data_IF_296241162926
#
_entry.id   IF_296241162926
#
_cell.length_a   1.000
_cell.length_b   1.000
_cell.length_c   1.000
_cell.angle_alpha   90.00
_cell.angle_beta   90.00
_cell.angle_gamma   90.00
#
_symmetry.space_group_name_H-M   'P 1'
#
loop_
_entity.id
_entity.type
_entity.pdbx_description
1 polymer ?
#
# COMPACT_ATOMS: atom_id res chain seq x y z
N UNK A 1 -0.68 5.95 -22.97
CA UNK A 1 -0.56 4.71 -21.30
C UNK A 1 -0.75 3.33 -21.98
N UNK A 2 -1.86 2.65 -22.60
CA UNK A 2 -1.76 1.13 -22.77
C UNK A 2 -0.66 0.72 -23.59
N UNK A 3 -0.62 1.64 -24.86
CA UNK A 3 0.69 1.46 -25.62
C UNK A 3 1.87 1.00 -25.25
N UNK A 4 2.06 1.31 -24.14
CA UNK A 4 3.30 0.56 -23.44
C UNK A 4 3.34 -1.00 -23.01
N UNK A 5 1.89 -1.51 -22.81
CA UNK A 5 1.67 -2.61 -22.12
C UNK A 5 1.28 -3.61 -22.99
N UNK A 6 1.06 -3.32 -24.13
CA UNK A 6 0.43 -3.78 -25.73
C UNK A 6 0.97 -3.96 -26.45
N UNK A 7 0.48 -4.78 -27.19
CA UNK A 7 1.66 -4.73 -29.14
C UNK A 7 0.27 -3.60 -29.49
N UNK A 8 -0.91 -4.06 -29.36
CA UNK A 8 -1.88 -3.25 -29.95
C UNK A 8 -3.06 -2.73 -28.96
N UNK A 9 -3.76 -2.13 -29.18
CA UNK A 9 -4.76 -1.27 -28.50
C UNK A 9 -6.24 -0.81 -29.43
N UNK A 10 -6.47 -1.58 -30.87
CA UNK A 10 -7.70 -1.73 -31.44
C UNK A 10 -7.93 -3.12 -31.79
N UNK A 11 -9.27 -3.76 -31.65
CA UNK A 11 -9.51 -4.39 -32.45
C UNK A 11 -10.82 -4.42 -33.27
N UNK A 12 -10.77 -4.96 -34.21
CA UNK A 12 -11.72 -5.56 -35.43
C UNK A 12 -13.27 -5.84 -34.96
N UNK A 13 -12.88 -7.21 -34.38
CA UNK A 13 -14.04 -7.81 -33.38
C UNK A 13 -13.19 -8.27 -32.41
N UNK A 14 -14.13 -9.48 -31.41
CA UNK A 14 -13.81 -10.98 -30.70
C UNK A 14 -12.53 -11.75 -31.16
N UNK A 15 -12.34 -11.85 -32.47
CA UNK A 15 -11.89 -12.98 -32.77
C UNK A 15 -10.42 -12.09 -32.42
N UNK A 16 -10.40 -11.13 -33.71
CA UNK A 16 -9.25 -10.77 -33.82
C UNK A 16 -8.51 -10.26 -32.43
N UNK A 17 -8.99 -9.65 -31.54
CA UNK A 17 -9.13 -9.43 -30.10
C UNK A 17 -8.36 -10.88 -29.75
N UNK A 18 -8.99 -12.23 -29.24
CA UNK A 18 -8.83 -13.17 -29.27
C UNK A 18 -7.35 -13.77 -29.45
N UNK A 19 -7.25 -13.81 -30.80
CA UNK A 19 -5.88 -13.90 -31.58
C UNK A 19 -4.43 -13.01 -31.82
N UNK A 20 -4.91 -11.44 -31.16
CA UNK A 20 -4.04 -10.64 -31.25
C UNK A 20 -3.73 -10.03 -29.96
N UNK A 21 -4.43 -10.09 -29.32
CA UNK A 21 -4.01 -9.54 -27.56
C UNK A 21 -2.72 -9.96 -27.12
N UNK A 22 -2.09 -9.29 -27.15
CA UNK A 22 -0.12 -9.51 -26.59
C UNK A 22 -0.07 -8.55 -25.91
N UNK A 23 0.41 -8.63 -24.29
CA UNK A 23 1.70 -8.17 -23.61
C UNK A 23 2.52 -7.19 -23.43
N UNK A 24 3.16 -6.60 -23.75
CA UNK A 24 4.40 -6.00 -23.21
C UNK A 24 5.18 -6.27 -21.70
N UNK A 25 5.29 -6.49 -21.90
CA UNK A 25 6.17 -6.94 -20.29
C UNK A 25 7.43 -6.38 -19.91
N UNK A 26 7.38 -5.19 -18.98
CA UNK A 26 8.77 -4.96 -19.05
C UNK A 26 8.72 -5.75 -17.30
N UNK A 27 10.83 -6.13 -17.98
CA UNK A 27 11.43 -6.68 -16.93
C UNK A 27 11.09 -6.57 -15.12
N UNK A 28 11.04 -5.48 -15.15
CA UNK A 28 10.71 -5.15 -13.76
C UNK A 28 9.09 -4.26 -12.95
N UNK A 29 8.35 -5.07 -13.64
CA UNK A 29 7.52 -4.04 -14.35
C UNK A 29 6.74 -3.76 -12.26
N UNK A 30 6.22 -2.57 -12.33
CA UNK A 30 6.08 -2.23 -10.98
C UNK A 30 4.67 -0.83 -10.83
N UNK A 31 3.83 -0.75 -10.41
CA UNK A 31 2.42 0.13 -10.56
C UNK A 31 2.86 1.33 -10.50
N UNK A 32 3.34 1.53 -9.36
CA UNK A 32 3.62 2.74 -8.47
C UNK A 32 4.49 3.62 -9.16
N UNK A 33 5.82 3.21 -9.93
CA UNK A 33 6.38 4.08 -10.62
C UNK A 33 5.75 4.02 -12.24
N UNK A 34 5.52 2.64 -12.84
CA UNK A 34 5.41 2.32 -14.28
C UNK A 34 4.14 2.90 -14.86
N UNK A 35 2.95 3.17 -13.92
CA UNK A 35 1.91 4.00 -14.27
C UNK A 35 1.27 4.95 -13.36
N UNK A 36 1.50 5.15 -12.00
CA UNK A 36 1.40 5.89 -11.41
C UNK A 36 2.21 7.20 -11.24
N UNK A 37 3.57 7.04 -11.41
CA UNK A 37 4.55 8.34 -11.66
C UNK A 37 4.52 8.73 -13.55
N UNK A 38 4.42 7.83 -14.23
CA UNK A 38 4.11 7.94 -15.48
C UNK A 38 3.35 9.12 -15.94
N UNK A 39 2.11 8.82 -15.53
CA UNK A 39 0.89 9.61 -14.96
C UNK A 39 1.52 10.82 -14.77
N UNK A 40 1.75 10.94 -13.77
CA UNK A 40 2.53 12.34 -12.54
C UNK A 40 3.28 12.97 -13.80
N UNK A 41 4.36 12.49 -14.34
CA UNK A 41 5.27 13.58 -15.27
C UNK A 41 4.16 13.57 -16.59
N UNK A 42 3.50 13.17 -17.01
CA UNK A 42 2.57 13.17 -18.71
C UNK A 42 1.71 13.89 -18.69
N UNK A 43 0.70 14.03 -17.04
CA UNK A 43 -0.59 14.81 -16.81
C UNK A 43 -0.36 14.82 -15.34
N UNK A 44 0.53 15.73 -14.75
CA UNK A 44 0.73 16.28 -13.67
C UNK A 44 -0.31 16.80 -12.94
N UNK A 45 -1.03 17.93 -13.43
CA UNK A 45 -2.53 18.42 -13.17
C UNK A 45 -3.88 17.74 -13.35
N UNK A 46 -3.29 16.62 -13.54
CA UNK A 46 -4.82 15.69 -13.70
C UNK A 46 -5.12 15.14 -12.51
N UNK A 47 -6.72 15.09 -11.89
CA UNK A 47 -6.68 14.14 -10.70
C UNK A 47 -6.84 13.40 -10.84
N UNK A 48 -6.00 12.61 -10.07
CA UNK A 48 -5.87 11.16 -9.64
C UNK A 48 -6.72 10.59 -8.29
N UNK A 49 -6.76 11.19 -7.52
CA UNK A 49 -7.86 10.64 -6.49
C UNK A 49 -8.63 12.17 -5.68
N UNK A 50 -10.45 11.28 -5.63
CA UNK A 50 -11.02 12.46 -4.86
C UNK A 50 -11.85 11.78 -3.30
N UNK A 51 -11.39 12.29 -2.41
CA UNK A 51 -11.63 11.69 -1.21
C UNK A 51 -12.51 12.58 -0.46
N UNK A 52 -13.49 11.91 0.14
CA UNK A 52 -14.57 12.25 1.26
C UNK A 52 -15.27 11.74 2.41
N UNK A 53 -15.28 12.10 3.33
CA UNK A 53 -16.53 11.70 4.26
C UNK A 53 -17.99 12.12 4.62
N UNK A 54 -18.33 11.51 5.11
CA UNK A 54 -19.72 12.24 5.77
C UNK A 54 -19.61 13.12 6.59
N UNK A 55 -18.72 13.96 7.16
CA UNK A 55 -17.88 15.26 8.02
C UNK A 55 -18.39 16.34 6.68
N UNK A 56 -17.91 16.28 5.42
CA UNK A 56 -17.78 17.10 4.34
C UNK A 56 -16.51 17.56 4.31
N UNK A 57 -15.53 16.76 4.60
CA UNK A 57 -13.96 16.58 4.73
C UNK A 57 -13.77 16.04 3.31
N UNK A 58 -12.68 16.91 2.20
CA UNK A 58 -12.66 16.17 0.97
C UNK A 58 -10.89 16.39 0.97
N UNK A 59 -10.88 15.55 -0.10
CA UNK A 59 -9.28 16.08 -0.27
C UNK A 59 -9.22 15.70 -1.85
N UNK A 60 -8.69 16.47 -2.72
CA UNK A 60 -8.46 16.24 -4.46
C UNK A 60 -7.14 15.80 -4.11
N UNK A 61 -6.32 15.30 -4.91
CA UNK A 61 -5.20 14.71 -5.40
C UNK A 61 -4.90 15.19 -6.93
N UNK A 62 -4.30 15.30 -7.30
CA UNK A 62 -3.42 15.89 -8.66
C UNK A 62 -2.44 14.26 -8.65
N UNK A 63 -1.95 13.95 -9.96
CA UNK A 63 -0.90 12.72 -10.06
C UNK A 63 0.58 13.39 -9.95
N UNK A 64 0.68 14.91 -9.59
CA UNK A 64 1.99 15.16 -9.50
C UNK A 64 1.60 15.23 -7.94
N UNK A 65 0.69 15.59 -6.80
CA UNK A 65 0.82 15.31 -5.31
C UNK A 65 0.73 14.08 -5.23
N UNK A 66 0.05 13.20 -5.72
CA UNK A 66 -0.13 11.71 -5.09
C UNK A 66 1.43 11.00 -5.75
N UNK A 67 2.18 11.47 -6.65
CA UNK A 67 3.39 11.05 -6.85
C UNK A 67 4.27 11.51 -5.49
N UNK A 68 4.55 12.83 -5.49
CA UNK A 68 4.78 13.62 -4.31
C UNK A 68 4.80 12.78 -2.64
N UNK A 69 3.08 12.88 -2.04
CA UNK A 69 3.33 12.26 -1.01
C UNK A 69 3.55 10.80 -1.10
N UNK A 70 3.48 9.78 -2.25
CA UNK A 70 3.45 8.56 -2.28
C UNK A 70 5.32 8.37 -2.03
N UNK A 71 5.91 9.54 -2.64
CA UNK A 71 7.18 9.25 -2.73
C UNK A 71 7.44 8.91 -0.96
N UNK A 72 7.09 10.26 -0.53
CA UNK A 72 8.02 10.90 0.93
C UNK A 72 7.13 9.29 1.96
N UNK A 73 5.68 8.76 1.35
CA UNK A 73 5.54 7.94 2.39
C UNK A 73 6.26 6.75 2.34
N UNK A 74 6.91 6.26 0.86
CA UNK A 74 7.71 5.37 0.54
C UNK A 74 9.47 5.94 1.96
N UNK A 75 9.85 6.72 1.70
CA UNK A 75 11.00 7.16 2.52
C UNK A 75 10.69 7.08 4.24
N UNK A 76 9.35 7.52 4.18
CA UNK A 76 8.86 7.22 5.90
C UNK A 76 9.24 5.92 6.44
N UNK A 77 8.70 4.81 5.42
CA UNK A 77 8.59 3.01 5.49
C UNK A 77 9.79 2.82 5.61
N UNK A 78 10.27 3.19 4.23
CA UNK A 78 12.41 2.39 4.19
C UNK A 78 12.94 2.53 5.85
N UNK A 79 12.58 3.86 6.57
CA UNK A 79 12.94 4.82 7.59
C UNK A 79 12.46 4.05 9.14
N UNK A 80 11.59 3.14 8.74
CA UNK A 80 10.81 2.04 9.81
C UNK A 80 11.59 1.26 9.40
N UNK A 81 12.23 0.58 8.56
CA UNK A 81 13.21 -0.87 8.39
C UNK A 81 12.20 -1.69 7.20
N UNK A 82 11.06 -0.97 7.01
CA UNK A 82 10.53 -1.93 5.73
C UNK A 82 11.12 -1.55 4.81
N UNK A 83 11.25 -3.39 4.11
CA UNK A 83 11.86 -3.57 2.96
C UNK A 83 11.30 -4.51 2.12
N UNK A 84 11.95 -4.37 0.80
CA UNK A 84 11.42 -5.83 -0.52
C UNK A 84 11.27 -7.00 0.40
N UNK A 85 9.96 -7.78 0.16
CA UNK A 85 9.53 -8.74 0.28
C UNK A 85 8.99 -8.65 1.81
N UNK A 86 8.54 -7.73 3.04
CA UNK A 86 8.15 -7.90 3.91
C UNK A 86 6.75 -7.40 3.76
N UNK A 87 6.19 -8.12 4.69
CA UNK A 87 4.14 -8.20 4.73
C UNK A 87 3.92 -6.96 5.59
N UNK A 88 2.92 -5.92 5.06
CA UNK A 88 2.55 -4.84 5.76
C UNK A 88 0.91 -4.88 5.54
N UNK A 89 0.72 -5.34 7.18
CA UNK A 89 -1.08 -5.27 7.20
C UNK A 89 -1.83 -3.83 7.19
N UNK A 90 -2.93 -3.87 6.49
CA UNK A 90 -3.49 -2.43 6.38
C UNK A 90 -4.64 -2.49 6.70
N UNK A 91 -4.96 -2.07 7.82
CA UNK A 91 -6.07 -1.60 9.12
C UNK A 91 -6.97 -0.45 8.54
N UNK A 92 -6.82 -0.27 7.15
CA UNK A 92 -7.11 1.52 7.26
C UNK A 92 -8.77 2.14 6.57
N UNK A 93 -9.08 0.90 6.55
CA UNK A 93 -10.90 1.44 6.04
C UNK A 93 -10.72 1.99 4.94
N UNK A 94 -12.00 2.89 4.54
CA UNK A 94 -11.82 4.00 3.10
C UNK A 94 -10.55 5.31 3.57
N UNK A 95 -9.99 5.02 4.09
CA UNK A 95 -8.68 6.51 4.23
C UNK A 95 -8.09 6.69 2.63
N UNK A 96 -7.75 7.53 2.48
CA UNK A 96 -6.71 8.23 1.71
C UNK A 96 -5.58 7.60 1.96
N UNK A 97 -5.02 7.46 3.38
CA UNK A 97 -3.58 7.19 3.65
C UNK A 97 -3.89 5.77 3.14
N UNK A 98 -4.40 4.99 2.87
CA UNK A 98 -4.99 3.41 2.18
C UNK A 98 -3.78 3.36 0.99
N UNK A 99 -4.57 4.59 0.35
CA UNK A 99 -3.96 4.38 -1.21
C UNK A 99 -2.55 4.71 -1.33
N UNK A 100 -2.15 6.18 -0.47
CA UNK A 100 -0.57 6.46 -0.22
C UNK A 100 0.00 5.19 -0.21
N UNK A 101 -0.05 4.42 1.60
CA UNK A 101 0.62 3.52 1.49
C UNK A 101 0.92 2.53 0.76
N UNK A 102 -0.44 2.14 0.10
CA UNK A 102 -0.23 0.75 -1.15
C UNK A 102 0.58 1.12 -2.29
N UNK A 103 0.91 2.43 -2.55
CA UNK A 103 1.43 2.61 -3.76
C UNK A 103 3.03 3.12 -3.21
N UNK A 104 3.19 3.37 -1.97
CA UNK A 104 4.50 3.83 -1.42
C UNK A 104 4.88 2.40 -0.90
N UNK A 105 4.28 1.18 -0.51
CA UNK A 105 4.82 -0.10 -0.61
C UNK A 105 5.50 -0.72 -1.13
N UNK A 106 4.47 -0.61 -2.85
CA UNK A 106 5.01 -0.84 -4.08
C UNK A 106 6.25 -0.58 -4.59
N UNK A 107 6.67 0.92 -4.65
CA UNK A 107 7.67 1.47 -4.46
C UNK A 107 8.38 1.25 -3.90
N UNK A 108 9.00 0.65 -2.95
CA UNK A 108 9.97 -0.03 -2.32
C UNK A 108 9.91 -1.79 -2.22
N UNK A 109 9.23 -2.40 -2.88
CA UNK A 109 9.45 -3.68 -3.52
C UNK A 109 8.45 -4.84 -2.09
N UNK A 110 7.58 -4.02 -0.76
CA UNK A 110 7.00 -4.53 0.27
C UNK A 110 5.81 -5.36 -0.34
N UNK A 111 5.13 -6.01 -0.08
CA UNK A 111 3.79 -6.51 0.13
C UNK A 111 3.16 -6.12 0.82
N UNK A 112 1.84 -5.66 0.16
CA UNK A 112 0.04 -4.67 0.82
C UNK A 112 -0.73 -6.14 1.13
N UNK A 113 -0.80 -6.13 2.58
CA UNK A 113 -2.28 -7.17 3.08
C UNK A 113 -3.37 -6.32 3.54
N UNK A 114 -4.16 -5.93 2.45
CA UNK A 114 -5.10 -5.67 3.33
C UNK A 114 -5.97 -6.02 4.05
N UNK A 115 -6.78 -5.53 5.21
CA UNK A 115 -6.97 -6.07 6.30
C UNK A 115 -8.32 -5.21 6.85
N UNK A 116 -9.78 -5.88 7.18
CA UNK A 116 -11.11 -5.24 7.46
C UNK A 116 -10.82 -4.58 9.09
N UNK A 117 -11.26 -3.53 9.06
CA UNK A 117 -11.38 -3.12 10.83
C UNK A 117 -11.73 -4.33 12.28
N UNK A 118 -12.81 -5.34 11.60
CA UNK A 118 -13.58 -6.29 11.86
C UNK A 118 -12.47 -7.31 12.98
N UNK A 119 -11.38 -7.18 12.64
CA UNK A 119 -10.28 -8.55 13.19
C UNK A 119 -10.36 -8.30 14.62
N UNK A 120 -10.51 -9.15 15.15
CA UNK A 120 -10.33 -8.67 16.78
C UNK A 120 -8.80 -10.01 17.23
N UNK A 121 -7.91 -9.97 18.03
CA UNK A 121 -6.94 -10.59 18.51
C UNK A 121 -6.22 -11.39 17.68
N UNK A 122 -7.55 -13.04 18.12
CA UNK A 122 -6.95 -14.02 17.34
C UNK A 122 -6.61 -13.53 16.02
N UNK A 123 -7.80 -12.67 15.56
CA UNK A 123 -7.23 -12.95 13.82
C UNK A 123 -6.09 -12.38 13.57
N UNK A 124 -5.80 -11.00 14.32
CA UNK A 124 -4.45 -10.96 14.17
C UNK A 124 -3.17 -11.52 13.96
N UNK A 125 -3.22 -12.30 15.09
CA UNK A 125 -2.27 -13.12 15.62
C UNK A 125 -1.88 -14.43 14.02
N UNK A 126 -3.27 -15.14 14.33
CA UNK A 126 -3.65 -15.51 13.08
C UNK A 126 -2.81 -15.30 11.95
N UNK A 127 -2.98 -14.20 11.32
CA UNK A 127 -2.21 -13.59 10.14
C UNK A 127 -1.10 -13.15 10.56
N UNK A 128 -0.76 -13.06 11.11
CA UNK A 128 0.88 -12.44 11.68
C UNK A 128 1.80 -13.46 11.25
N UNK A 129 1.14 -14.83 12.06
CA UNK A 129 1.82 -16.05 12.44
C UNK A 129 2.33 -16.97 10.91
N UNK A 130 0.32 -16.69 10.47
CA UNK A 130 0.88 -17.25 8.68
C UNK A 130 1.51 -16.37 7.84
N UNK A 131 1.43 -14.96 8.23
CA UNK A 131 2.56 -14.79 6.62
C UNK A 131 3.72 -13.79 7.37
N UNK A 132 4.05 -14.49 8.34
CA UNK A 132 5.23 -13.59 8.59
C UNK A 132 5.02 -12.07 9.09
N UNK A 133 4.11 -11.57 9.19
CA UNK A 133 3.95 -9.87 9.24
C UNK A 133 4.28 -9.45 10.31
N UNK A 134 5.25 -8.26 9.81
CA UNK A 134 6.10 -7.81 11.00
C UNK A 134 5.24 -5.83 10.94
N UNK A 135 4.72 -5.93 9.95
CA UNK A 135 4.47 -3.87 10.16
C UNK A 135 2.52 -3.87 9.98
N UNK A 136 2.28 -3.25 11.00
CA UNK A 136 0.71 -3.09 10.78
C UNK A 136 0.41 -1.55 10.72
N UNK A 137 -0.21 -1.14 10.17
CA UNK A 137 -1.04 0.15 9.53
C UNK A 137 -2.31 0.14 10.04
N UNK A 138 -2.64 0.98 11.18
CA UNK A 138 -4.23 1.28 11.71
C UNK A 138 -4.58 2.06 12.03
N UNK A 139 -5.86 2.33 11.37
CA UNK A 139 -7.17 3.98 11.43
C UNK A 139 -7.22 4.34 12.92
N UNK A 140 -6.84 5.31 13.39
CA UNK A 140 -6.74 5.57 15.09
C UNK A 140 -8.39 5.12 15.48
N UNK A 141 -8.35 4.05 15.86
CA UNK A 141 -9.87 3.55 16.63
C UNK A 141 -9.00 2.81 18.04
N UNK A 142 -10.12 3.04 19.02
CA UNK A 142 -9.10 2.49 20.26
C UNK A 142 -9.23 0.74 20.79
N UNK A 143 -10.18 0.42 19.93
CA UNK A 143 -10.22 -1.19 20.33
C UNK A 143 -9.41 -2.09 19.14
N UNK A 144 -9.58 -1.48 17.76
CA UNK A 144 -8.06 -1.96 17.01
C UNK A 144 -6.93 -2.35 17.36
N UNK A 145 -6.54 -0.81 18.11
CA UNK A 145 -5.22 -0.39 18.62
C UNK A 145 -4.63 -1.71 19.59
N UNK A 146 -6.04 -1.89 20.40
CA UNK A 146 -5.84 -2.67 21.40
C UNK A 146 -6.07 -4.11 21.25
N UNK A 147 -6.88 -4.59 19.64
CA UNK A 147 -6.54 -5.85 19.47
C UNK A 147 -4.99 -6.10 19.03
N UNK A 148 -4.52 -4.64 18.08
CA UNK A 148 -2.82 -5.11 17.46
C UNK A 148 -2.20 -5.25 18.79
N UNK A 149 -2.39 -4.41 19.82
CA UNK A 149 -1.06 -4.90 20.88
C UNK A 149 -1.03 -5.88 21.89
N UNK A 150 -2.77 -6.34 22.14
CA UNK A 150 -2.59 -7.60 22.54
C UNK A 150 -2.42 -9.03 22.16
N UNK A 151 -2.55 -8.84 20.63
CA UNK A 151 -1.59 -9.72 19.47
C UNK A 151 -0.70 -9.96 19.69
N UNK A 152 0.52 -8.66 19.85
CA UNK A 152 2.01 -8.96 20.17
C UNK A 152 2.36 -10.20 20.69
N UNK A 153 1.56 -10.77 22.20
CA UNK A 153 2.34 -11.39 22.81
C UNK A 153 2.05 -12.77 22.13
N UNK A 154 1.14 -13.40 21.12
CA UNK A 154 1.51 -14.47 20.44
C UNK A 154 1.15 -14.37 18.75
N UNK A 155 2.07 -12.63 18.47
CA UNK A 155 2.72 -12.87 17.10
C UNK A 155 4.66 -11.81 17.44
N UNK A 156 5.41 -12.81 17.63
CA UNK A 156 6.32 -12.37 18.29
C UNK A 156 7.14 -11.57 16.76
N UNK A 157 6.49 -11.60 15.50
CA UNK A 157 7.32 -11.32 14.28
C UNK A 157 6.55 -9.81 14.05
N UNK A 158 5.86 -9.12 14.64
CA UNK A 158 5.05 -8.19 14.73
C UNK A 158 5.78 -7.21 15.27
N UNK A 159 6.38 -6.15 14.58
CA UNK A 159 7.75 -5.29 15.25
C UNK A 159 7.42 -3.70 15.24
N UNK A 160 6.32 -3.44 14.41
CA UNK A 160 6.27 -2.29 13.96
C UNK A 160 4.99 -1.70 14.03
N UNK A 161 4.22 -0.79 14.72
CA UNK A 161 2.70 -0.23 14.85
C UNK A 161 2.82 0.96 14.14
N UNK A 162 1.99 1.33 13.31
CA UNK A 162 1.70 2.94 12.89
C UNK A 162 0.42 2.85 12.94
N UNK A 163 0.25 4.06 13.46
CA UNK A 163 -1.56 4.66 13.55
C UNK A 163 -1.52 6.11 12.76
N UNK A 164 -2.71 6.13 11.73
CA UNK A 164 -2.93 6.97 11.02
C UNK A 164 -4.06 7.39 12.13
N UNK A 165 -3.86 8.94 12.16
CA UNK A 165 -4.91 9.81 12.67
C UNK A 165 -6.24 10.07 11.93
N UNK A 166 -7.25 10.65 12.63
CA UNK A 166 -8.83 11.05 12.03
C UNK A 166 -8.31 12.10 10.70
N UNK A 167 -9.35 12.69 10.21
CA UNK A 167 -8.62 12.85 9.02
C UNK A 167 -7.63 15.06 9.06
N UNK A 168 -7.22 14.62 7.81
CA UNK A 168 -6.14 15.99 8.29
C UNK A 168 -4.97 15.77 8.11
N UNK A 169 -4.16 16.22 7.47
CA UNK A 169 -2.98 15.46 6.75
C UNK A 169 -1.74 16.49 7.78
N UNK A 170 -2.40 17.21 8.43
CA UNK A 170 -1.41 18.11 9.51
C UNK A 170 -2.10 17.60 11.40
N UNK A 171 -2.96 16.40 11.02
CA UNK A 171 -3.41 16.04 12.38
C UNK A 171 -2.51 14.73 12.63
N UNK A 172 -1.69 14.99 13.58
CA UNK A 172 -1.08 13.45 13.93
C UNK A 172 -2.38 12.69 15.08
N UNK A 173 -1.92 11.04 15.64
CA UNK A 173 -2.61 10.79 17.14
C UNK A 173 -2.29 11.76 18.18
N UNK A 174 -3.24 11.96 19.03
CA UNK A 174 -3.47 12.96 20.27
C UNK A 174 -2.29 12.12 21.16
N UNK A 175 -1.71 13.05 21.55
CA UNK A 175 -0.06 13.30 22.10
C UNK A 175 -0.29 12.18 23.62
N UNK A 176 -1.89 12.30 24.10
CA UNK A 176 -1.93 11.89 25.34
C UNK A 176 -1.68 10.30 25.26
N UNK A 177 -2.62 9.89 24.02
CA UNK A 177 -2.43 8.13 23.44
C UNK A 177 -1.13 7.80 23.31
N UNK A 178 -0.48 8.72 22.28
CA UNK A 178 1.25 8.45 22.25
C UNK A 178 2.10 8.64 23.43
N UNK A 179 1.61 8.86 23.96
CA UNK A 179 2.51 8.74 25.53
C UNK A 179 1.95 8.17 26.23
N UNK A 180 1.14 7.40 26.34
CA UNK A 180 0.15 6.39 27.07
C UNK A 180 0.69 4.93 25.99
N UNK A 181 0.90 4.93 24.72
CA UNK A 181 0.94 3.82 23.48
C UNK A 181 2.16 4.10 22.83
N UNK A 182 3.60 3.77 23.66
CA UNK A 182 5.12 4.14 23.03
C UNK A 182 5.21 3.97 21.86
N UNK A 183 4.61 2.35 21.83
CA UNK A 183 5.50 1.79 20.76
C UNK A 183 4.01 1.82 19.23
N UNK A 184 3.48 2.71 19.27
CA UNK A 184 2.69 3.30 18.38
C UNK A 184 4.01 4.83 17.74
N UNK A 185 3.99 4.44 16.23
CA UNK A 185 4.45 5.70 15.70
C UNK A 185 3.49 6.07 14.67
N UNK A 186 3.24 7.52 14.88
CA UNK A 186 2.04 8.37 14.14
C UNK A 186 2.26 8.83 12.45
N UNK A 187 1.48 7.97 11.88
CA UNK A 187 1.65 7.86 10.33
C UNK A 187 2.11 9.78 9.82
N UNK A 188 1.60 10.59 10.25
CA UNK A 188 0.92 12.11 9.70
C UNK A 188 2.22 12.47 10.04
N UNK A 189 3.11 12.70 11.08
CA UNK A 189 4.22 13.15 11.92
C UNK A 189 5.48 12.69 11.54
N UNK A 190 5.67 11.15 11.22
CA UNK A 190 6.50 10.18 10.72
C UNK A 190 6.79 10.65 8.83
N UNK A 191 5.81 10.70 8.40
CA UNK A 191 5.90 11.44 7.21
C UNK A 191 6.01 12.78 6.63
N UNK A 192 5.83 14.06 7.70
CA UNK A 192 6.76 14.72 7.61
C UNK A 192 8.02 15.36 8.05
N UNK A 193 8.28 14.45 9.16
CA UNK A 193 9.83 14.46 9.73
C UNK A 193 10.41 13.83 8.51
N UNK A 194 10.01 12.91 7.49
CA UNK A 194 11.32 12.63 6.20
C UNK A 194 11.59 14.04 5.85
N UNK A 195 13.34 14.20 5.95
CA UNK A 195 14.09 14.87 5.61
C UNK A 195 14.83 14.45 4.13
N UNK A 196 15.45 15.34 3.66
CA UNK A 196 15.54 15.56 1.96
C UNK A 196 16.51 14.38 1.90
N UNK A 197 17.88 14.10 2.96
CA UNK A 197 17.95 12.61 3.18
C UNK A 197 18.01 11.68 2.68
N UNK A 198 16.56 11.22 3.61
CA UNK A 198 15.62 10.27 3.77
C UNK A 198 14.73 9.78 2.12
N UNK A 199 14.85 11.01 1.58
CA UNK A 199 14.00 11.30 0.35
C UNK A 199 15.18 10.65 -0.90
N UNK A 200 15.88 11.31 -0.86
CA UNK A 200 17.71 11.05 -1.70
C UNK A 200 17.73 9.42 -1.61
N UNK A 201 18.24 8.80 -0.59
CA UNK A 201 18.16 7.58 -0.28
C UNK A 201 16.96 6.49 -0.77
N UNK A 202 15.79 6.91 -0.48
CA UNK A 202 14.59 6.39 -1.17
C UNK A 202 14.83 6.27 -3.10
N UNK A 203 15.51 7.51 -3.69
CA UNK A 203 15.08 8.12 -5.20
C UNK A 203 16.43 7.17 -5.69
N UNK A 204 17.86 7.26 -4.68
CA UNK A 204 18.94 6.40 -4.88
C UNK A 204 18.31 4.95 -5.31
N UNK A 205 17.25 4.50 -5.02
CA UNK A 205 17.12 2.97 -5.09
C UNK A 205 16.97 2.49 -6.37
N UNK A 206 18.07 1.53 -7.14
CA UNK A 206 17.69 0.90 -8.17
C UNK A 206 16.29 -0.07 -8.73
N UNK A 207 15.60 0.43 -9.66
CA UNK A 207 14.52 -0.55 -9.74
C UNK A 207 14.66 -1.83 -10.10
N UNK A 208 15.63 -2.67 -10.54
CA UNK A 208 15.82 -4.22 -10.27
C UNK A 208 16.01 -4.63 -8.52
N UNK A 209 16.18 -3.91 -7.77
CA UNK A 209 16.17 -4.07 -6.42
C UNK A 209 15.18 -4.15 -5.71
N UNK A 210 14.19 -3.06 -6.11
CA UNK A 210 13.24 -3.13 -5.52
C UNK A 210 12.03 -3.98 -5.66
N UNK A 211 12.42 -4.67 -7.08
CA UNK A 211 10.40 -5.74 -7.77
C UNK A 211 11.40 -6.16 -8.70
N UNK A 212 10.64 -7.71 -8.75
CA UNK A 212 10.74 -8.42 -10.28
C UNK A 212 9.14 -9.03 -10.38
N UNK A 213 8.88 -8.94 -11.61
CA UNK A 213 7.70 -9.72 -11.75
C UNK A 213 6.81 -10.59 -11.41
N UNK A 214 7.61 -11.39 -10.88
CA UNK A 214 7.21 -12.86 -9.81
C UNK A 214 7.29 -12.23 -8.32
N UNK A 215 8.08 -11.63 -8.40
CA UNK A 215 7.44 -11.36 -6.07
C UNK A 215 6.16 -10.67 -6.12
N UNK A 216 5.82 -11.32 -4.95
CA UNK A 216 4.62 -10.83 -4.26
C UNK A 216 4.36 -9.15 -4.04
N UNK A 217 3.13 -8.82 -4.48
CA UNK A 217 3.12 -7.06 -3.97
C UNK A 217 2.25 -6.82 -3.43
N UNK A 218 0.58 -7.36 -3.38
CA UNK A 218 -0.43 -7.72 -3.04
C UNK A 218 -1.20 -9.21 -2.30
N UNK A 219 -1.44 -9.52 -1.25
CA UNK A 219 -2.25 -10.54 -1.04
C UNK A 219 -3.42 -10.22 0.39
N UNK A 220 -3.93 -11.45 -0.18
CA UNK A 220 -5.49 -11.20 0.69
C UNK A 220 -5.38 -12.49 1.31
N UNK A 221 -5.88 -12.50 2.95
CA UNK A 221 -6.72 -13.77 3.46
C UNK A 221 -8.11 -13.92 3.14
N UNK A 222 -8.31 -14.97 2.59
CA UNK A 222 -9.89 -15.06 1.90
C UNK A 222 -10.51 -15.99 3.06
N UNK A 223 -11.79 -15.37 3.36
CA UNK A 223 -12.48 -16.69 4.29
C UNK A 223 -12.42 -18.03 3.86
N UNK A 224 -12.66 -18.70 4.64
CA UNK A 224 -12.61 -20.19 4.81
C UNK A 224 -14.18 -20.82 5.31
N UNK A 225 -15.26 -21.26 4.66
CA UNK A 225 -16.19 -21.43 5.39
C UNK A 225 -16.10 -22.79 6.40
N UNK A 226 -15.18 -23.60 6.07
CA UNK A 226 -14.80 -24.70 6.90
C UNK A 226 -13.34 -24.61 7.49
N UNK A 227 -12.53 -23.97 7.10
CA UNK A 227 -10.65 -23.78 7.65
C UNK A 227 -10.46 -22.54 8.32
N UNK A 228 -10.17 -22.21 8.53
CA UNK A 228 -8.57 -20.82 8.22
C UNK A 228 -9.05 -19.94 7.47
N UNK A 229 -8.94 -18.93 7.35
CA UNK A 229 -8.51 -17.86 5.99
C UNK A 229 -7.04 -18.45 5.46
N UNK A 230 -7.16 -18.71 3.99
CA UNK A 230 -5.71 -18.71 3.46
C UNK A 230 -5.43 -17.47 2.71
N UNK A 231 -4.06 -17.40 2.47
CA UNK A 231 -3.78 -16.68 1.85
C UNK A 231 -3.21 -16.10 0.67
N UNK A 232 -4.36 -15.24 -0.42
CA UNK A 232 -4.16 -15.26 -1.51
C UNK A 232 -2.73 -14.33 -2.17
N UNK A 233 -1.74 -14.83 -2.86
CA UNK A 233 -0.46 -13.72 -2.85
C UNK A 233 -0.80 -13.37 -5.15
N UNK A 234 -0.78 -12.25 -4.92
CA UNK A 234 -0.95 -11.69 -6.63
C UNK A 234 0.57 -10.92 -7.04
N UNK A 235 1.21 -11.15 -8.24
CA UNK A 235 2.60 -10.57 -8.20
C UNK A 235 2.71 -9.70 -9.14
N UNK A 236 3.26 -9.13 -9.32
CA UNK A 236 3.97 -7.56 -9.67
C UNK A 236 3.22 -7.53 -11.13
N UNK A 237 2.86 -8.68 -12.08
CA UNK A 237 2.05 -8.52 -13.22
C UNK A 237 0.54 -8.43 -13.19
N UNK A 238 0.09 -8.53 -11.72
CA UNK A 238 -1.69 -8.74 -11.49
C UNK A 238 -2.33 -7.28 -12.18
N UNK A 239 -2.00 -6.65 -11.97
CA UNK A 239 -2.31 -4.92 -12.49
C UNK A 239 -2.36 -5.28 -13.98
N UNK A 240 -1.30 -5.84 -14.88
CA UNK A 240 -1.62 -5.85 -16.20
C UNK A 240 -2.66 -6.66 -16.66
N UNK A 241 -3.58 -7.97 -16.32
CA UNK A 241 -4.30 -8.79 -16.23
C UNK A 241 -5.84 -7.87 -16.46
N UNK A 242 -5.69 -6.25 -15.56
CA UNK A 242 -7.08 -5.56 -15.50
C UNK A 242 -7.23 -4.97 -16.25
N UNK A 243 -6.24 -4.78 -17.62
CA UNK A 243 -6.08 -4.03 -18.89
C UNK A 243 -7.31 -4.34 -19.61
N UNK A 244 -7.34 -5.55 -19.70
CA UNK A 244 -8.79 -5.90 -20.09
C UNK A 244 -9.94 -5.69 -19.99
N UNK A 245 -10.20 -5.33 -18.84
CA UNK A 245 -11.40 -5.16 -17.98
C UNK A 245 -11.45 -3.32 -17.20
N UNK A 246 -10.47 -2.83 -17.76
CA UNK A 246 -10.54 -0.94 -17.25
C UNK A 246 -11.11 -0.75 -17.97
#
# INVERSE_FOLDING_TARGET
MLEQFLERTEFRDYEDFFANFKYKIPENFNFGYDVVDYLAEKNPDAKAMVWCNDNDEELTLTFKQLKERTDRVAAFMMKMGIKRGDFVMLILQRRYEFWLSIIALHKIGASVIPATHMLTTEDIVYRCNAAGIKHVFAVNDREIFKYIEDSKKEAPSLQTLVGVAPFGIDKGLDDDFLASHPAWTDFTRGVAAVTQDDLAKFHALKREDISKNDDVFLSYFTSGTTSHPKLVSHNYLYPLGHIVTA
#
